data_IF_672373604181
#
_entry.id   IF_672373604181
#
_cell.length_a   1.000
_cell.length_b   1.000
_cell.length_c   1.000
_cell.angle_alpha   90.00
_cell.angle_beta   90.00
_cell.angle_gamma   90.00
#
_symmetry.space_group_name_H-M   'P 1'
#
loop_
_entity.id
_entity.type
_entity.pdbx_description
1 polymer ?
#
# COMPACT_ATOMS: atom_id res chain seq x y z
N UNK A 1 -42.78 -36.00 30.73
CA UNK A 1 -44.34 -35.65 31.03
C UNK A 1 -45.28 -35.21 29.98
N UNK A 2 -45.59 -36.33 29.12
CA UNK A 2 -46.80 -36.78 29.01
C UNK A 2 -47.29 -35.92 27.50
N UNK A 3 -47.31 -36.82 26.51
CA UNK A 3 -48.62 -37.67 26.38
C UNK A 3 -49.62 -37.34 26.23
N UNK A 4 -50.67 -36.98 25.10
CA UNK A 4 -51.23 -38.05 24.40
C UNK A 4 -52.42 -37.41 23.75
N UNK A 5 -52.71 -38.44 23.04
CA UNK A 5 -53.70 -37.88 21.33
C UNK A 5 -55.07 -37.68 21.78
N UNK A 6 -55.82 -37.30 20.22
CA UNK A 6 -57.27 -37.11 20.08
C UNK A 6 -57.41 -37.49 18.74
N UNK A 7 -57.68 -38.66 18.53
CA UNK A 7 -58.87 -39.70 18.25
C UNK A 7 -59.84 -38.94 17.12
N UNK A 8 -60.00 -39.53 15.57
CA UNK A 8 -60.88 -39.73 14.82
C UNK A 8 -62.09 -39.85 15.13
N UNK A 9 -63.52 -39.27 14.51
CA UNK A 9 -64.84 -40.47 14.67
C UNK A 9 -65.07 -40.24 13.32
N UNK A 10 -65.36 -41.68 12.89
CA UNK A 10 -66.26 -42.60 12.06
C UNK A 10 -67.10 -41.94 11.88
N UNK A 11 -67.20 -42.43 10.10
CA UNK A 11 -68.71 -42.72 9.15
C UNK A 11 -69.88 -43.21 10.07
N UNK A 12 -71.16 -42.88 9.53
CA UNK A 12 -72.16 -43.23 9.17
C UNK A 12 -72.64 -42.63 7.94
N UNK A 13 -73.20 -43.19 6.40
CA UNK A 13 -74.41 -43.43 5.87
C UNK A 13 -75.92 -44.03 5.89
N UNK A 14 -76.87 -42.77 5.71
CA UNK A 14 -77.93 -43.63 5.40
C UNK A 14 -78.12 -43.85 3.88
N UNK A 15 -78.34 -44.83 3.42
CA UNK A 15 -79.43 -45.54 1.82
C UNK A 15 -80.82 -45.16 1.83
N UNK A 16 -80.78 -44.13 0.92
CA UNK A 16 -82.42 -43.94 0.59
C UNK A 16 -82.19 -44.01 -1.22
N UNK A 17 -83.00 -45.28 -1.24
CA UNK A 17 -83.31 -45.47 -2.28
C UNK A 17 -84.91 -44.96 -2.48
N UNK A 18 -84.99 -44.46 -3.47
CA UNK A 18 -86.31 -44.17 -4.05
C UNK A 18 -87.09 -42.42 -4.06
N UNK A 19 -87.14 -41.70 -4.65
CA UNK A 19 -87.72 -40.80 -4.99
C UNK A 19 -87.79 -40.74 -6.94
N UNK A 20 -89.17 -40.14 -7.22
CA UNK A 20 -89.69 -40.67 -8.85
C UNK A 20 -89.44 -39.24 -10.06
N UNK A 21 -88.91 -39.71 -10.69
CA UNK A 21 -88.62 -38.95 -12.03
C UNK A 21 -89.46 -37.95 -12.27
N UNK A 22 -88.62 -36.70 -12.20
CA UNK A 22 -89.39 -35.33 -12.95
C UNK A 22 -88.91 -35.02 -14.42
N UNK A 23 -90.41 -34.36 -15.01
CA UNK A 23 -89.85 -34.58 -16.47
C UNK A 23 -88.90 -33.41 -17.02
N UNK A 24 -88.63 -33.95 -17.81
CA UNK A 24 -87.43 -33.21 -18.76
C UNK A 24 -87.85 -32.21 -19.77
N UNK A 25 -87.43 -31.20 -18.87
CA UNK A 25 -87.58 -29.46 -19.68
C UNK A 25 -86.44 -29.33 -20.98
N UNK A 26 -86.98 -28.48 -22.06
CA UNK A 26 -86.20 -28.88 -23.15
C UNK A 26 -84.73 -27.63 -22.98
N UNK A 27 -83.93 -28.41 -23.67
CA UNK A 27 -82.50 -27.62 -23.74
C UNK A 27 -82.01 -26.47 -24.63
N UNK A 28 -82.13 -24.91 -24.05
CA UNK A 28 -81.88 -23.85 -24.26
C UNK A 28 -80.53 -23.78 -24.71
N UNK A 29 -80.12 -23.47 -25.65
CA UNK A 29 -78.60 -23.40 -26.83
C UNK A 29 -78.13 -23.01 -26.00
N UNK A 30 -77.01 -23.24 -25.54
CA UNK A 30 -75.82 -22.39 -24.42
C UNK A 30 -75.05 -21.74 -25.75
N UNK A 31 -74.97 -19.90 -25.25
CA UNK A 31 -74.20 -19.22 -25.25
C UNK A 31 -72.52 -19.60 -25.87
N UNK A 32 -72.08 -19.60 -27.10
CA UNK A 32 -71.05 -19.77 -26.95
C UNK A 32 -70.30 -19.19 -26.84
N UNK A 33 -69.15 -18.99 -25.77
CA UNK A 33 -68.25 -18.05 -25.35
C UNK A 33 -67.67 -16.95 -25.77
N UNK A 34 -68.19 -15.61 -26.07
CA UNK A 34 -67.64 -14.43 -26.22
C UNK A 34 -66.46 -14.32 -25.25
N UNK A 35 -66.18 -14.87 -24.04
CA UNK A 35 -65.07 -14.69 -23.17
C UNK A 35 -63.87 -14.73 -23.83
N UNK A 36 -63.62 -16.22 -24.32
CA UNK A 36 -62.50 -16.69 -25.08
C UNK A 36 -61.78 -16.18 -26.05
N UNK A 37 -62.74 -15.48 -27.18
CA UNK A 37 -62.26 -14.87 -28.08
C UNK A 37 -61.51 -13.10 -27.53
N UNK A 38 -62.25 -12.49 -26.25
CA UNK A 38 -61.90 -11.29 -25.87
C UNK A 38 -60.72 -11.58 -25.21
N UNK A 39 -60.53 -12.41 -24.37
CA UNK A 39 -59.32 -12.89 -23.77
C UNK A 39 -58.30 -13.01 -24.61
N UNK A 40 -58.84 -13.83 -25.83
CA UNK A 40 -57.41 -14.06 -26.80
C UNK A 40 -57.06 -12.44 -27.76
N UNK A 41 -58.08 -11.95 -27.80
CA UNK A 41 -57.82 -10.40 -28.15
C UNK A 41 -56.83 -9.76 -27.24
N UNK A 42 -57.26 -9.63 -25.98
CA UNK A 42 -56.32 -8.88 -24.99
C UNK A 42 -54.83 -9.55 -24.97
N UNK A 43 -54.70 -10.74 -24.95
CA UNK A 43 -53.55 -11.31 -24.82
C UNK A 43 -52.63 -10.69 -26.29
N UNK A 44 -52.95 -10.63 -27.24
CA UNK A 44 -52.56 -10.13 -28.46
C UNK A 44 -52.32 -8.89 -28.02
N UNK A 45 -53.28 -7.86 -27.72
CA UNK A 45 -52.94 -6.45 -27.56
C UNK A 45 -52.01 -6.63 -26.71
N UNK A 46 -51.73 -7.37 -25.35
CA UNK A 46 -50.50 -6.85 -24.42
C UNK A 46 -49.60 -7.50 -25.17
N UNK A 47 -49.60 -8.94 -25.80
CA UNK A 47 -48.24 -9.00 -26.67
C UNK A 47 -47.51 -8.05 -27.67
N UNK A 48 -48.34 -7.76 -28.32
CA UNK A 48 -48.11 -6.56 -29.47
C UNK A 48 -47.70 -5.53 -28.75
N UNK A 49 -48.50 -4.62 -27.74
CA UNK A 49 -48.67 -3.69 -27.59
C UNK A 49 -46.94 -4.04 -26.66
N UNK A 50 -46.30 -4.65 -25.68
CA UNK A 50 -45.48 -5.15 -25.08
C UNK A 50 -44.45 -5.10 -25.84
N UNK A 51 -44.54 -6.49 -26.46
CA UNK A 51 -43.41 -6.13 -27.94
C UNK A 51 -42.89 -5.19 -28.14
N UNK A 52 -43.79 -3.86 -28.65
CA UNK A 52 -43.55 -2.69 -29.34
C UNK A 52 -42.95 -1.63 -28.87
N UNK A 53 -43.66 -1.88 -27.01
CA UNK A 53 -42.59 -1.19 -25.95
C UNK A 53 -41.72 -1.76 -25.69
N UNK A 54 -40.96 -2.90 -25.60
CA UNK A 54 -39.85 -3.35 -25.50
C UNK A 54 -39.15 -3.36 -26.40
N UNK A 55 -39.59 -3.56 -27.87
CA UNK A 55 -38.37 -2.76 -28.83
C UNK A 55 -37.96 -0.90 -29.16
N UNK A 56 -39.31 -0.73 -28.78
CA UNK A 56 -38.86 0.98 -28.70
C UNK A 56 -38.09 1.33 -27.41
N UNK A 57 -37.83 0.38 -26.81
CA UNK A 57 -37.00 0.91 -25.11
C UNK A 57 -35.88 0.14 -25.57
N UNK A 58 -35.77 -1.00 -26.33
CA UNK A 58 -34.26 -1.19 -26.14
C UNK A 58 -33.69 -0.70 -27.51
N UNK A 59 -34.57 -0.36 -28.65
CA UNK A 59 -33.93 0.83 -29.64
C UNK A 59 -33.83 1.74 -29.41
N UNK A 60 -34.47 3.01 -28.23
CA UNK A 60 -34.36 3.88 -28.07
C UNK A 60 -32.53 3.70 -26.67
N UNK A 61 -33.18 2.54 -25.92
CA UNK A 61 -31.96 2.39 -25.28
C UNK A 61 -30.43 1.90 -25.60
N UNK A 62 -30.11 1.33 -27.05
CA UNK A 62 -29.23 1.40 -28.32
C UNK A 62 -29.03 2.71 -28.96
N UNK A 63 -29.84 3.26 -29.25
CA UNK A 63 -29.29 4.89 -30.14
C UNK A 63 -29.30 5.77 -28.56
N UNK A 64 -29.50 5.83 -27.53
CA UNK A 64 -29.33 6.57 -26.15
C UNK A 64 -28.21 6.19 -25.63
N UNK A 65 -27.09 5.72 -26.47
CA UNK A 65 -25.57 5.29 -26.28
C UNK A 65 -25.26 6.00 -24.74
N UNK A 66 -25.74 5.31 -24.02
CA UNK A 66 -25.27 5.98 -23.02
C UNK A 66 -24.42 4.89 -22.06
N UNK A 67 -22.83 5.81 -22.38
CA UNK A 67 -21.84 5.16 -21.90
C UNK A 67 -21.91 4.33 -20.49
N UNK A 68 -22.61 3.74 -19.27
CA UNK A 68 -22.44 3.59 -18.12
C UNK A 68 -21.65 4.89 -17.38
N UNK A 69 -21.61 6.26 -16.48
CA UNK A 69 -21.20 6.94 -16.12
C UNK A 69 -20.58 8.56 -16.67
N UNK A 70 -21.37 8.43 -18.04
CA UNK A 70 -20.86 9.23 -18.36
C UNK A 70 -22.10 10.90 -18.77
N UNK A 71 -21.47 11.87 -18.13
CA UNK A 71 -22.71 13.10 -17.85
C UNK A 71 -22.86 13.39 -19.69
N UNK A 72 -24.61 13.66 -20.55
CA UNK A 72 -24.29 14.67 -21.67
C UNK A 72 -23.13 15.03 -21.94
N UNK A 73 -22.90 16.26 -21.31
CA UNK A 73 -21.66 17.22 -21.88
C UNK A 73 -20.04 16.46 -21.84
N UNK A 74 -20.27 15.30 -21.43
CA UNK A 74 -18.79 14.62 -21.97
C UNK A 74 -19.21 13.75 -22.87
N UNK A 75 -20.31 13.33 -23.61
CA UNK A 75 -20.54 12.37 -23.94
C UNK A 75 -20.13 13.01 -25.74
N UNK A 76 -19.69 14.51 -26.22
CA UNK A 76 -19.79 15.21 -26.87
C UNK A 76 -18.36 15.14 -26.60
N UNK A 77 -17.51 15.21 -25.97
CA UNK A 77 -16.21 15.61 -25.77
C UNK A 77 -15.47 14.13 -26.12
N UNK A 78 -16.05 12.67 -25.18
CA UNK A 78 -15.36 11.89 -26.04
C UNK A 78 -15.83 11.11 -27.63
N UNK A 79 -16.79 12.11 -28.40
CA UNK A 79 -17.25 11.74 -29.43
C UNK A 79 -15.78 11.17 -30.38
N UNK A 80 -14.54 12.03 -30.42
CA UNK A 80 -13.75 11.86 -31.59
C UNK A 80 -12.66 10.12 -31.25
N UNK A 81 -12.92 10.65 -29.59
CA UNK A 81 -12.31 9.57 -29.08
C UNK A 81 -12.35 8.09 -29.74
N UNK A 82 -13.99 7.85 -29.94
CA UNK A 82 -14.51 6.66 -30.18
C UNK A 82 -14.72 6.45 -31.65
N UNK A 83 -14.44 7.39 -32.42
CA UNK A 83 -14.51 7.84 -34.04
C UNK A 83 -13.21 6.81 -34.02
N UNK A 84 -12.66 7.49 -33.33
CA UNK A 84 -10.77 6.73 -33.78
C UNK A 84 -10.35 5.75 -33.48
N UNK A 85 -10.82 5.39 -32.38
CA UNK A 85 -11.11 4.04 -31.56
C UNK A 85 -11.45 2.87 -32.59
N UNK A 86 -12.69 3.34 -33.22
CA UNK A 86 -13.55 2.72 -33.63
C UNK A 86 -12.79 2.78 -35.43
N UNK A 87 -12.10 3.40 -36.03
CA UNK A 87 -11.44 3.89 -37.24
C UNK A 87 -9.92 2.71 -37.48
N UNK A 88 -9.21 2.90 -36.02
CA UNK A 88 -8.17 2.48 -35.57
C UNK A 88 -8.66 0.81 -35.81
N UNK A 89 -9.70 0.18 -34.69
CA UNK A 89 -9.89 -1.09 -34.83
C UNK A 89 -10.59 -1.87 -36.10
N UNK A 90 -10.94 -1.35 -36.90
CA UNK A 90 -11.92 -1.72 -38.38
C UNK A 90 -10.87 -1.38 -39.39
N UNK A 91 -10.07 -0.95 -39.73
CA UNK A 91 -9.22 -0.27 -40.65
C UNK A 91 -7.90 -0.14 -40.53
N UNK A 92 -7.21 -0.36 -39.36
CA UNK A 92 -5.73 -0.96 -39.24
C UNK A 92 -5.22 -1.40 -39.93
N UNK A 93 -4.09 -1.81 -40.99
CA UNK A 93 -3.38 -2.49 -41.73
C UNK A 93 -2.90 -4.13 -40.89
N UNK A 94 -2.66 -3.49 -39.59
CA UNK A 94 -1.78 -5.04 -39.05
C UNK A 94 -2.80 -5.24 -37.56
N UNK A 95 -2.77 -6.78 -37.08
CA UNK A 95 -3.45 -7.25 -35.99
C UNK A 95 -3.50 -5.86 -34.41
N UNK A 96 -4.65 -5.65 -34.02
CA UNK A 96 -4.48 -4.80 -32.77
C UNK A 96 -5.61 -5.52 -31.89
N UNK A 97 -4.96 -5.05 -31.29
CA UNK A 97 -5.08 -6.02 -29.41
C UNK A 97 -5.93 -4.57 -28.95
N UNK A 98 -7.03 -4.98 -28.54
CA UNK A 98 -8.41 -3.97 -27.74
C UNK A 98 -7.88 -3.68 -26.89
N UNK A 99 -6.87 -4.35 -26.20
CA UNK A 99 -6.71 -4.26 -24.56
C UNK A 99 -5.65 -3.24 -24.60
N UNK A 100 -4.49 -3.30 -25.12
CA UNK A 100 -3.62 -2.22 -25.79
C UNK A 100 -4.08 -0.92 -26.07
N UNK A 101 -4.86 -0.98 -26.68
CA UNK A 101 -5.39 0.48 -26.91
C UNK A 101 -6.19 0.97 -26.11
N UNK A 102 -6.88 0.51 -25.16
CA UNK A 102 -7.38 1.11 -23.74
C UNK A 102 -6.28 1.22 -22.86
N UNK A 103 -5.46 0.79 -22.76
CA UNK A 103 -4.04 0.70 -22.19
C UNK A 103 -3.58 2.09 -22.40
N UNK A 104 -3.07 2.34 -23.65
CA UNK A 104 -2.32 2.97 -24.24
C UNK A 104 -3.36 4.45 -23.86
N UNK A 105 -4.25 4.25 -23.86
CA UNK A 105 -5.62 5.72 -24.15
C UNK A 105 -5.74 6.11 -22.39
N UNK A 106 -5.30 4.99 -21.32
CA UNK A 106 -5.53 5.29 -20.07
C UNK A 106 -3.89 6.12 -19.67
N UNK A 107 -3.24 5.53 -20.30
CA UNK A 107 -2.04 5.91 -20.14
C UNK A 107 -1.75 7.29 -20.73
N UNK A 108 -2.28 7.48 -21.47
CA UNK A 108 -2.70 9.53 -22.59
C UNK A 108 -3.29 10.09 -21.35
N UNK A 109 -4.43 9.77 -20.69
CA UNK A 109 -4.84 10.63 -20.11
C UNK A 109 -4.34 10.71 -18.22
N UNK A 110 -3.17 9.71 -17.63
CA UNK A 110 -2.67 10.70 -16.87
C UNK A 110 -1.28 11.33 -17.30
N UNK A 111 -0.74 10.75 -18.39
CA UNK A 111 0.87 11.46 -19.27
C UNK A 111 0.18 13.40 -19.58
N UNK A 112 -1.27 13.27 -19.68
CA UNK A 112 -1.80 14.61 -20.20
C UNK A 112 -1.75 15.41 -18.56
N UNK A 113 -1.64 14.97 -17.73
CA UNK A 113 -1.56 16.08 -16.11
C UNK A 113 -0.26 16.73 -16.21
N UNK A 114 0.53 16.08 -16.88
CA UNK A 114 2.45 16.26 -16.56
C UNK A 114 2.87 16.21 -15.12
N UNK A 115 2.15 15.63 -14.21
CA UNK A 115 2.90 14.72 -13.01
C UNK A 115 2.84 13.64 -13.16
N UNK A 116 4.70 13.55 -12.79
CA UNK A 116 5.40 12.48 -12.72
C UNK A 116 4.87 11.49 -11.64
N UNK A 117 4.19 12.12 -10.42
CA UNK A 117 3.50 11.23 -9.33
C UNK A 117 2.25 10.29 -9.85
N UNK A 118 1.75 11.07 -11.12
CA UNK A 118 0.05 10.26 -11.19
C UNK A 118 0.89 9.32 -12.73
N UNK A 119 0.75 8.15 -12.63
CA UNK A 119 0.51 6.89 -13.60
C UNK A 119 -0.29 6.16 -13.33
N UNK A 120 -0.58 5.62 -15.22
CA UNK A 120 -1.37 4.20 -15.06
C UNK A 120 -0.40 3.06 -14.94
N UNK A 121 -1.14 1.63 -14.62
CA UNK A 121 0.27 1.07 -13.70
C UNK A 121 -0.76 -0.51 -14.86
N UNK A 122 0.33 -1.36 -14.69
CA UNK A 122 -0.29 -2.59 -15.57
C UNK A 122 -0.65 -3.53 -14.62
N UNK A 123 -1.46 -4.45 -13.99
CA UNK A 123 -1.76 -5.23 -13.46
C UNK A 123 -0.38 -5.78 -12.91
N UNK A 124 0.17 -6.10 -13.49
CA UNK A 124 1.92 -6.58 -12.33
C UNK A 124 2.74 -5.82 -11.75
N UNK A 125 2.87 -4.28 -12.41
CA UNK A 125 3.24 -3.04 -11.83
C UNK A 125 2.46 -2.17 -10.88
N UNK A 126 1.27 -2.24 -10.81
CA UNK A 126 0.11 -1.95 -9.59
C UNK A 126 0.24 -2.98 -8.39
N UNK A 127 0.58 -4.26 -9.01
CA UNK A 127 0.61 -5.34 -7.58
C UNK A 127 1.84 -4.79 -7.00
N UNK A 128 3.07 -5.01 -7.83
CA UNK A 128 4.52 -4.42 -7.40
C UNK A 128 4.49 -3.29 -6.84
N UNK A 129 4.04 -2.47 -7.04
CA UNK A 129 3.92 -1.13 -6.38
C UNK A 129 3.39 -1.25 -4.82
N UNK A 130 2.02 -1.83 -4.71
CA UNK A 130 1.38 -2.38 -3.31
C UNK A 130 2.45 -3.06 -2.94
N UNK A 131 3.07 -3.71 -3.04
CA UNK A 131 3.84 -4.82 -2.28
C UNK A 131 5.03 -4.36 -2.03
N UNK A 132 5.82 -3.27 -2.81
CA UNK A 132 7.08 -2.40 -2.43
C UNK A 132 6.43 -1.50 -1.40
N UNK A 133 5.25 -0.37 -1.64
CA UNK A 133 5.21 0.44 -0.54
C UNK A 133 4.75 -0.23 0.91
N UNK A 134 3.83 -1.50 0.91
CA UNK A 134 3.43 -2.40 1.72
C UNK A 134 4.85 -2.78 2.83
N UNK A 135 5.71 -3.09 2.43
CA UNK A 135 7.08 -3.81 3.05
C UNK A 135 6.50 -4.99 3.10
N UNK A 136 5.43 -5.83 2.36
CA UNK A 136 4.98 -7.08 2.65
C UNK A 136 5.14 -8.15 2.13
N UNK A 137 5.25 -9.36 2.11
CA UNK A 137 6.13 -10.47 1.54
C UNK A 137 5.98 -11.92 1.72
N UNK A 138 5.79 -12.98 1.14
CA UNK A 138 5.58 -13.83 1.43
C UNK A 138 6.41 -14.88 1.98
N UNK A 139 6.33 -15.92 2.87
CA UNK A 139 8.12 -16.37 3.42
C UNK A 139 7.78 -16.82 4.61
N UNK A 140 9.37 -17.36 4.69
CA UNK A 140 9.97 -17.00 5.93
C UNK A 140 10.48 -16.06 7.07
N UNK A 141 11.13 -15.23 6.63
CA UNK A 141 11.73 -14.69 6.96
C UNK A 141 12.83 -14.59 7.48
N UNK A 142 13.81 -15.24 6.59
CA UNK A 142 15.68 -14.92 6.95
C UNK A 142 16.17 -14.34 5.57
N UNK A 143 17.05 -13.75 5.76
CA UNK A 143 18.08 -13.22 5.39
C UNK A 143 19.23 -14.01 5.03
N UNK A 144 19.15 -14.76 3.91
CA UNK A 144 20.85 -15.42 3.85
C UNK A 144 21.94 -15.17 2.82
N UNK A 145 23.25 -15.56 3.09
CA UNK A 145 24.61 -15.46 2.21
C UNK A 145 25.09 -16.96 2.05
N UNK A 146 26.01 -16.90 1.15
CA UNK A 146 26.61 -18.29 1.07
C UNK A 146 28.31 -17.45 1.06
N UNK A 147 28.76 -18.11 2.25
CA UNK A 147 30.15 -17.42 2.83
C UNK A 147 30.63 -18.87 3.48
N UNK A 148 31.79 -18.83 3.13
CA UNK A 148 32.96 -19.85 3.37
C UNK A 148 33.38 -19.90 4.95
N UNK A 149 34.06 -20.56 5.28
CA UNK A 149 34.85 -20.32 6.47
C UNK A 149 35.39 -19.43 6.91
N UNK A 150 35.79 -19.16 5.90
CA UNK A 150 36.39 -17.23 6.93
C UNK A 150 35.35 -16.39 6.63
N UNK A 151 33.89 -16.63 6.18
CA UNK A 151 32.92 -15.64 6.21
C UNK A 151 32.81 -14.78 4.88
N UNK A 152 34.01 -15.22 4.63
CA UNK A 152 33.65 -14.30 2.74
C UNK A 152 32.83 -14.76 1.67
N UNK A 153 32.59 -14.17 1.21
CA UNK A 153 31.44 -14.30 0.35
C UNK A 153 32.17 -15.41 -1.19
N UNK A 154 30.88 -16.42 -1.58
CA UNK A 154 31.23 -17.37 -2.17
C UNK A 154 30.20 -17.70 -3.24
N UNK A 155 30.35 -18.37 -4.43
CA UNK A 155 29.08 -18.16 -5.48
C UNK A 155 28.16 -19.79 -5.53
N UNK A 156 28.86 -20.79 -5.22
CA UNK A 156 28.08 -22.35 -5.12
C UNK A 156 27.68 -22.65 -3.91
N UNK A 157 26.66 -22.94 -3.27
CA UNK A 157 26.55 -23.95 -2.38
C UNK A 157 27.84 -25.18 -2.47
N UNK A 158 28.39 -25.75 -1.41
CA UNK A 158 29.52 -26.37 -1.63
C UNK A 158 29.61 -26.86 0.09
N UNK A 159 30.66 -27.94 0.13
CA UNK A 159 31.22 -28.32 1.37
C UNK A 159 32.21 -27.29 1.90
N UNK A 160 32.79 -26.73 1.48
CA UNK A 160 33.63 -25.31 1.62
C UNK A 160 32.55 -23.86 1.37
N UNK A 161 31.36 -23.53 0.55
CA UNK A 161 30.95 -22.55 0.74
C UNK A 161 29.38 -22.58 1.06
N UNK A 162 29.04 -22.32 2.32
CA UNK A 162 27.68 -22.54 2.84
C UNK A 162 26.54 -21.60 2.93
N UNK A 163 25.76 -21.92 2.82
CA UNK A 163 24.34 -21.08 3.01
C UNK A 163 24.00 -20.53 4.74
N UNK A 164 24.10 -19.25 4.66
CA UNK A 164 24.25 -19.20 6.08
C UNK A 164 23.12 -17.96 6.53
N UNK A 165 22.40 -18.27 7.49
CA UNK A 165 21.58 -17.06 7.91
C UNK A 165 22.08 -16.38 8.33
N UNK A 166 22.23 -14.85 7.54
CA UNK A 166 22.95 -13.75 8.65
C UNK A 166 21.58 -12.80 9.29
N UNK A 167 20.61 -13.01 8.67
CA UNK A 167 19.75 -11.98 9.85
C UNK A 167 18.26 -12.72 9.63
N UNK A 168 17.42 -12.69 11.11
CA UNK A 168 16.44 -13.48 11.11
C UNK A 168 15.60 -12.23 11.81
N UNK A 169 14.17 -12.26 10.57
CA UNK A 169 13.31 -10.86 11.07
C UNK A 169 12.69 -11.15 11.65
N UNK A 170 13.03 -9.88 12.55
CA UNK A 170 11.77 -9.77 13.70
C UNK A 170 10.21 -10.03 13.39
N UNK A 171 9.74 -10.56 13.91
CA UNK A 171 7.88 -11.41 14.21
C UNK A 171 7.35 -11.77 12.78
N UNK A 172 9.14 -12.47 12.64
CA UNK A 172 8.77 -13.44 11.49
C UNK A 172 8.42 -14.63 12.05
N UNK A 173 7.79 -16.19 11.17
CA UNK A 173 7.27 -17.33 10.90
C UNK A 173 8.98 -17.93 11.71
N UNK A 174 10.28 -17.75 10.90
CA UNK A 174 11.47 -18.07 11.05
C UNK A 174 12.15 -17.60 12.89
N UNK A 175 11.45 -16.72 12.87
CA UNK A 175 11.87 -16.39 14.14
C UNK A 175 11.35 -17.41 15.28
N UNK A 176 9.90 -17.37 15.15
CA UNK A 176 9.10 -18.15 16.13
C UNK A 176 9.32 -20.11 15.87
N UNK A 177 9.92 -20.10 15.05
CA UNK A 177 10.45 -21.37 14.77
C UNK A 177 11.44 -21.60 15.29
N UNK A 178 12.33 -20.79 15.94
CA UNK A 178 13.79 -20.72 16.75
C UNK A 178 14.68 -20.74 15.68
N UNK A 179 14.34 -20.70 14.26
CA UNK A 179 15.75 -19.89 13.63
C UNK A 179 16.33 -18.83 14.90
N UNK A 180 17.74 -18.91 14.39
CA UNK A 180 19.27 -17.79 14.90
C UNK A 180 20.16 -17.98 13.65
N UNK A 181 20.76 -16.34 14.19
CA UNK A 181 21.42 -15.59 12.86
C UNK A 181 22.59 -16.63 13.27
N UNK A 182 23.93 -17.17 12.22
CA UNK A 182 24.84 -18.23 11.91
C UNK A 182 24.11 -19.97 11.60
N UNK A 183 22.81 -20.07 11.85
CA UNK A 183 22.71 -21.38 11.45
C UNK A 183 22.85 -21.52 9.84
N UNK A 184 23.51 -22.84 9.62
CA UNK A 184 23.78 -23.13 8.35
C UNK A 184 22.97 -23.94 7.84
N UNK A 185 21.79 -23.79 7.10
CA UNK A 185 21.23 -24.20 6.25
C UNK A 185 21.66 -25.80 5.33
N UNK A 186 21.30 -26.53 5.04
CA UNK A 186 21.81 -28.13 4.87
C UNK A 186 20.97 -28.45 3.86
N UNK A 187 19.59 -28.77 3.71
CA UNK A 187 18.61 -29.19 3.21
C UNK A 187 17.43 -28.17 3.28
N UNK A 188 16.17 -28.39 2.19
CA UNK A 188 15.20 -28.00 2.30
C UNK A 188 14.32 -28.96 1.92
N UNK A 189 12.93 -29.55 2.75
CA UNK A 189 11.97 -30.70 2.74
C UNK A 189 12.48 -31.85 2.48
N UNK A 190 13.93 -31.97 3.24
CA UNK A 190 14.66 -33.59 3.03
C UNK A 190 15.83 -33.26 1.85
N UNK A 191 15.62 -31.96 1.16
CA UNK A 191 16.35 -32.33 -0.29
C UNK A 191 17.70 -31.06 -0.01
N UNK A 192 19.17 -32.17 0.00
CA UNK A 192 20.19 -31.43 -0.10
C UNK A 192 19.96 -30.30 -1.12
N UNK A 193 20.68 -29.08 -0.48
CA UNK A 193 21.07 -27.70 -0.98
C UNK A 193 22.45 -28.12 -1.92
N UNK A 194 23.22 -28.99 -1.90
CA UNK A 194 25.06 -28.26 -1.99
C UNK A 194 24.47 -28.64 -3.94
N UNK A 195 25.14 -27.61 -4.90
CA UNK A 195 25.23 -27.72 -5.77
C UNK A 195 24.37 -27.02 -6.72
N UNK A 196 23.22 -26.12 -5.47
CA UNK A 196 22.28 -25.21 -6.00
C UNK A 196 22.87 -23.41 -5.83
N UNK A 197 22.17 -23.12 -6.35
CA UNK A 197 22.69 -20.96 -6.21
C UNK A 197 21.54 -20.75 -4.78
N UNK A 198 22.34 -19.82 -4.50
CA UNK A 198 21.08 -18.80 -3.64
C UNK A 198 19.76 -18.94 -4.06
N UNK A 199 19.85 -18.27 -4.99
CA UNK A 199 18.72 -18.10 -5.84
C UNK A 199 16.91 -19.17 -5.98
N UNK A 200 18.14 -20.32 -6.53
CA UNK A 200 17.48 -21.82 -6.68
C UNK A 200 17.03 -22.18 -5.06
N UNK A 201 17.71 -21.61 -3.90
CA UNK A 201 16.96 -22.18 -2.41
C UNK A 201 16.11 -20.99 -2.20
N UNK A 202 16.26 -19.83 -2.52
CA UNK A 202 15.52 -19.19 -1.85
C UNK A 202 13.82 -19.26 -2.58
N UNK A 203 14.12 -19.92 -3.72
CA UNK A 203 12.72 -19.78 -4.30
C UNK A 203 12.03 -21.52 -3.75
N UNK A 204 12.60 -22.43 -3.55
CA UNK A 204 12.08 -23.21 -2.23
C UNK A 204 11.29 -23.25 -1.16
N UNK A 205 12.46 -22.12 -0.65
CA UNK A 205 12.19 -21.65 0.36
C UNK A 205 11.21 -20.93 0.40
N UNK A 206 10.64 -19.73 -0.50
CA UNK A 206 9.13 -19.16 -0.27
C UNK A 206 8.31 -20.13 -0.87
N UNK A 207 6.88 -19.48 -0.89
CA UNK A 207 5.65 -19.76 -1.43
C UNK A 207 4.57 -19.72 -0.67
N UNK A 208 3.30 -19.89 -0.88
CA UNK A 208 2.27 -19.37 -0.69
C UNK A 208 2.33 -19.53 1.06
N UNK A 209 1.59 -18.06 1.64
CA UNK A 209 0.90 -18.42 2.95
C UNK A 209 0.03 -19.45 3.68
N UNK A 210 0.61 -20.36 4.79
CA UNK A 210 0.02 -21.23 5.31
C UNK A 210 0.32 -22.25 4.97
N UNK A 211 1.54 -22.62 3.69
CA UNK A 211 2.19 -23.72 3.65
C UNK A 211 3.21 -24.24 4.47
N UNK A 212 3.93 -25.53 4.71
CA UNK A 212 4.72 -25.28 5.46
C UNK A 212 5.94 -25.53 4.96
N UNK A 213 7.64 -25.25 5.08
CA UNK A 213 8.88 -25.51 4.50
C UNK A 213 9.50 -26.58 5.63
N UNK A 214 10.18 -26.71 5.44
CA UNK A 214 11.27 -27.55 6.26
C UNK A 214 12.65 -27.43 6.34
N UNK A 215 13.02 -26.67 7.06
CA UNK A 215 14.83 -26.02 6.65
C UNK A 215 15.81 -27.42 7.89
N UNK A 216 16.57 -27.90 7.18
CA UNK A 216 17.75 -28.52 7.74
C UNK A 216 18.52 -27.78 8.16
N UNK A 217 19.43 -27.69 9.50
CA UNK A 217 19.75 -26.54 9.43
C UNK A 217 20.92 -27.14 10.42
N UNK A 218 22.30 -26.28 10.20
CA UNK A 218 23.30 -27.15 11.53
C UNK A 218 23.93 -25.79 12.64
N UNK A 219 23.23 -25.75 13.49
CA UNK A 219 23.92 -24.97 14.91
C UNK A 219 24.63 -25.91 15.77
N UNK A 220 25.93 -25.16 16.01
CA UNK A 220 26.72 -25.56 16.89
C UNK A 220 27.36 -27.05 16.59
N UNK A 221 27.41 -27.19 15.80
CA UNK A 221 27.79 -28.73 14.79
C UNK A 221 26.66 -30.05 15.06
N UNK A 222 25.78 -29.31 15.75
CA UNK A 222 24.05 -30.18 15.89
C UNK A 222 23.34 -29.76 14.31
N UNK A 223 22.48 -31.12 13.89
CA UNK A 223 21.69 -31.09 12.51
C UNK A 223 20.63 -31.34 13.27
N UNK A 224 19.59 -30.35 12.94
CA UNK A 224 18.21 -29.96 13.09
C UNK A 224 17.30 -29.89 12.03
N UNK A 225 16.23 -30.23 12.41
CA UNK A 225 14.77 -29.69 11.15
C UNK A 225 14.32 -29.15 11.81
N UNK A 226 14.11 -27.61 11.59
CA UNK A 226 12.77 -26.83 11.91
C UNK A 226 11.70 -26.77 10.70
N UNK A 227 10.71 -26.98 11.12
CA UNK A 227 9.56 -26.73 10.26
C UNK A 227 8.46 -25.63 10.73
N UNK A 228 8.86 -24.78 9.17
CA UNK A 228 8.55 -23.23 9.10
C UNK A 228 6.83 -22.97 8.15
N UNK A 229 6.27 -22.42 9.21
CA UNK A 229 4.63 -21.92 7.93
C UNK A 229 4.86 -20.78 7.83
N UNK A 230 5.07 -20.75 6.32
CA UNK A 230 5.15 -19.57 5.97
C UNK A 230 4.11 -18.58 6.23
N UNK A 231 4.19 -17.35 6.42
CA UNK A 231 4.12 -16.20 6.20
C UNK A 231 3.68 -14.85 5.69
N UNK A 232 3.09 -13.90 5.66
CA UNK A 232 3.05 -12.98 5.41
C UNK A 232 4.50 -11.87 6.35
N UNK A 233 5.48 -11.75 5.86
CA UNK A 233 6.69 -11.15 7.00
C UNK A 233 6.35 -9.18 6.26
N UNK A 234 7.18 -8.99 7.55
CA UNK A 234 7.06 -7.28 7.12
C UNK A 234 8.67 -6.74 6.80
N UNK A 235 8.71 -6.13 5.93
CA UNK A 235 10.14 -5.78 5.93
C UNK A 235 10.65 -4.96 6.97
N UNK A 236 12.33 -5.10 7.66
CA UNK A 236 12.48 -4.46 8.48
C UNK A 236 12.96 -2.98 7.62
N UNK A 237 12.49 -2.18 7.85
CA UNK A 237 12.74 -0.65 7.16
C UNK A 237 13.37 0.29 8.70
N UNK A 238 13.24 -0.30 9.66
CA UNK A 238 13.84 0.02 10.94
C UNK A 238 15.30 -0.27 11.60
N UNK A 239 16.21 0.44 11.72
CA UNK A 239 17.44 -0.12 12.49
C UNK A 239 18.02 1.00 13.68
N UNK A 240 18.70 0.36 14.54
CA UNK A 240 18.86 1.16 15.51
C UNK A 240 20.01 1.02 16.02
N UNK A 241 21.01 1.80 16.92
CA UNK A 241 22.48 1.56 17.29
C UNK A 241 22.54 2.24 18.20
N UNK A 242 23.47 2.31 19.46
CA UNK A 242 23.88 3.10 20.21
C UNK A 242 25.23 3.43 20.34
N UNK A 243 25.17 5.00 19.91
CA UNK A 243 26.49 5.53 19.39
C UNK A 243 27.36 6.72 21.02
N UNK A 244 28.21 7.07 20.79
CA UNK A 244 28.93 8.03 22.08
C UNK A 244 29.28 7.55 22.69
N UNK A 245 29.70 6.09 23.41
CA UNK A 245 29.51 5.78 24.11
C UNK A 245 28.46 5.49 25.27
N UNK A 246 27.37 4.92 24.51
CA UNK A 246 25.84 4.89 25.51
C UNK A 246 25.02 5.65 25.33
N UNK A 247 25.28 7.32 24.47
CA UNK A 247 24.76 8.61 25.24
C UNK A 247 23.86 8.82 24.13
N UNK A 248 23.86 8.37 22.92
CA UNK A 248 22.93 8.93 21.57
C UNK A 248 22.38 7.15 21.53
N UNK A 249 21.04 7.44 21.24
CA UNK A 249 20.59 6.45 20.09
C UNK A 249 20.34 7.18 18.77
N UNK A 250 20.64 5.87 17.79
CA UNK A 250 20.53 6.36 16.68
C UNK A 250 19.87 5.37 15.94
N UNK A 251 18.68 5.78 15.14
CA UNK A 251 17.49 5.12 14.48
C UNK A 251 18.00 5.39 12.88
N UNK A 252 17.98 4.34 12.05
CA UNK A 252 17.35 4.63 10.37
C UNK A 252 16.57 4.29 10.05
N UNK A 253 15.59 5.14 9.52
CA UNK A 253 14.69 4.42 8.57
C UNK A 253 15.14 4.59 7.32
N UNK A 254 14.57 3.38 6.70
CA UNK A 254 14.47 3.07 4.95
C UNK A 254 13.81 3.27 4.03
N UNK A 255 12.49 3.19 4.90
CA UNK A 255 10.97 3.58 4.14
C UNK A 255 9.87 3.45 5.58
N UNK A 256 8.24 4.18 4.23
CA UNK A 256 7.86 3.89 5.61
C UNK A 256 6.54 2.69 5.60
N UNK A 257 7.02 1.89 5.68
CA UNK A 257 5.80 0.44 5.33
C UNK A 257 5.04 0.95 6.73
N UNK A 258 3.83 -0.51 6.19
CA UNK A 258 2.77 -0.52 7.45
C UNK A 258 3.38 -1.31 8.89
N UNK A 259 4.53 -1.83 8.50
CA UNK A 259 5.24 -2.06 9.81
C UNK A 259 6.01 -1.23 10.52
N UNK A 260 6.72 0.01 9.69
CA UNK A 260 7.63 0.95 9.97
C UNK A 260 7.66 1.64 11.47
N UNK A 261 6.35 2.27 11.79
CA UNK A 261 6.17 2.87 12.71
C UNK A 261 6.01 2.27 14.30
N UNK A 262 5.52 1.02 14.07
CA UNK A 262 5.35 -0.31 15.24
C UNK A 262 6.97 -0.51 15.65
N UNK A 263 7.95 -0.41 14.60
CA UNK A 263 9.03 -1.20 14.47
C UNK A 263 10.32 -0.07 15.06
N UNK A 264 9.78 1.04 14.71
CA UNK A 264 10.25 2.68 15.26
C UNK A 264 9.97 2.47 16.84
N UNK A 265 8.64 2.55 17.45
CA UNK A 265 8.24 2.51 18.46
C UNK A 265 8.80 1.40 19.25
N UNK A 266 8.80 0.48 18.93
CA UNK A 266 9.99 -0.59 19.89
C UNK A 266 11.29 -0.39 19.88
N UNK A 267 11.92 -0.24 18.98
CA UNK A 267 13.44 0.31 18.86
C UNK A 267 13.42 1.63 19.86
N UNK A 268 12.72 2.67 20.03
CA UNK A 268 13.26 3.82 20.09
C UNK A 268 12.58 3.65 22.00
N UNK A 269 11.69 2.87 22.03
CA UNK A 269 11.35 2.57 23.24
C UNK A 269 12.56 1.82 24.46
N UNK A 270 13.36 0.70 23.13
CA UNK A 270 14.55 0.27 23.95
C UNK A 270 15.47 1.27 24.53
N UNK A 271 15.92 2.02 22.91
CA UNK A 271 17.00 3.22 23.41
C UNK A 271 16.26 4.05 24.24
N UNK A 272 15.86 4.15 24.92
CA UNK A 272 14.95 5.38 26.03
C UNK A 272 14.94 4.86 27.30
N UNK A 273 14.56 3.70 27.52
CA UNK A 273 13.82 3.15 28.04
C UNK A 273 15.01 2.02 28.91
N UNK A 274 15.75 0.93 28.26
CA UNK A 274 16.34 0.10 28.75
C UNK A 274 17.82 0.53 28.48
N UNK A 275 18.37 1.37 27.40
CA UNK A 275 19.60 1.31 27.21
C UNK A 275 20.10 2.88 27.78
N UNK A 276 18.89 3.90 28.48
CA UNK A 276 18.99 5.24 28.64
C UNK A 276 19.72 6.03 27.70
N UNK A 277 19.88 6.30 26.85
CA UNK A 277 19.95 7.32 26.04
C UNK A 277 19.78 8.75 26.33
N UNK A 278 20.78 9.45 26.14
CA UNK A 278 20.47 11.21 26.29
C UNK A 278 20.21 12.10 25.25
N UNK A 279 19.93 11.21 23.82
CA UNK A 279 20.21 11.98 23.13
C UNK A 279 19.69 11.29 21.89
N UNK A 280 19.26 11.54 20.94
CA UNK A 280 18.64 10.94 19.59
C UNK A 280 19.44 11.94 17.79
N UNK A 281 19.59 10.40 17.49
CA UNK A 281 19.50 10.88 15.72
C UNK A 281 18.67 9.85 14.91
N UNK A 282 18.23 10.53 14.50
CA UNK A 282 16.85 10.20 13.20
C UNK A 282 17.87 10.27 12.05
N UNK A 283 17.95 9.46 11.28
CA UNK A 283 18.93 9.29 9.75
C UNK A 283 17.80 8.82 8.77
N UNK A 284 17.37 9.77 8.03
CA UNK A 284 16.23 9.73 6.99
C UNK A 284 16.66 10.30 5.73
N UNK A 285 18.33 9.83 5.55
CA UNK A 285 18.98 9.85 4.15
C UNK A 285 18.57 8.82 3.48
N UNK A 286 18.47 8.89 2.21
CA UNK A 286 18.11 8.09 1.17
C UNK A 286 16.70 7.52 1.92
N UNK A 287 15.99 7.91 1.96
CA UNK A 287 14.66 7.43 2.38
C UNK A 287 13.54 8.11 1.25
N UNK A 288 13.16 7.15 0.48
CA UNK A 288 12.19 7.69 -0.36
C UNK A 288 10.72 8.05 0.06
N UNK A 289 10.71 7.85 1.33
CA UNK A 289 9.16 7.64 2.18
C UNK A 289 8.60 6.63 1.86
N UNK A 290 6.55 6.46 2.02
CA UNK A 290 5.67 5.45 1.79
C UNK A 290 4.70 6.06 2.07
N UNK A 291 4.20 5.54 3.16
CA UNK A 291 2.70 5.69 3.70
C UNK A 291 2.56 6.56 4.48
N UNK A 292 1.55 7.88 4.48
CA UNK A 292 1.46 9.05 4.75
C UNK A 292 1.16 8.85 6.81
N UNK A 293 0.37 8.21 6.66
CA UNK A 293 -0.11 7.47 7.80
C UNK A 293 0.66 7.04 9.10
N UNK A 294 1.63 6.07 8.39
CA UNK A 294 3.25 5.90 9.25
C UNK A 294 4.30 6.95 9.51
N UNK A 295 4.22 7.78 8.81
CA UNK A 295 4.75 9.32 8.89
C UNK A 295 4.32 10.29 10.29
N UNK A 296 2.62 10.31 9.98
CA UNK A 296 2.56 10.88 11.41
C UNK A 296 2.66 10.15 12.36
N UNK A 297 2.86 8.85 12.58
CA UNK A 297 2.61 7.90 13.98
C UNK A 297 4.16 8.30 14.23
N UNK A 298 4.78 8.11 13.10
CA UNK A 298 6.51 7.85 13.24
C UNK A 298 6.81 9.43 13.92
N UNK A 299 6.40 10.66 13.19
CA UNK A 299 6.32 12.07 13.71
C UNK A 299 5.58 12.05 15.56
N UNK A 300 4.79 11.43 15.38
CA UNK A 300 4.54 11.64 16.50
C UNK A 300 4.84 10.72 18.35
N UNK A 301 6.04 10.43 17.60
CA UNK A 301 7.13 9.48 18.45
C UNK A 301 7.64 10.82 19.27
N UNK A 302 8.01 11.84 18.66
CA UNK A 302 9.06 12.38 18.83
C UNK A 302 8.43 13.62 19.63
N UNK A 303 7.21 14.19 19.12
CA UNK A 303 6.72 15.53 19.03
C UNK A 303 5.12 15.27 19.49
N UNK A 304 4.56 16.26 20.52
CA UNK A 304 3.33 16.35 20.56
C UNK A 304 2.54 17.85 19.98
N UNK A 305 3.67 18.42 19.56
CA UNK A 305 3.02 19.42 18.88
C UNK A 305 2.18 19.28 17.84
N UNK A 306 1.21 20.39 17.44
CA UNK A 306 0.01 20.25 16.58
C UNK A 306 0.17 21.98 16.15
N UNK A 307 0.01 21.99 14.55
CA UNK A 307 -0.32 20.23 13.93
C UNK A 307 1.06 20.07 13.55
N UNK A 308 1.13 18.84 13.23
CA UNK A 308 2.33 18.17 12.45
C UNK A 308 2.46 18.45 11.12
N UNK A 309 1.51 18.50 10.35
CA UNK A 309 1.57 19.46 8.62
C UNK A 309 0.21 19.02 8.70
N UNK A 310 -0.20 19.83 7.66
CA UNK A 310 -1.89 20.27 6.93
C UNK A 310 -1.29 19.23 5.41
N UNK A 311 -2.80 18.88 5.25
CA UNK A 311 -3.44 18.14 4.03
C UNK A 311 -4.05 19.49 3.05
N UNK A 312 -3.97 19.49 1.83
CA UNK A 312 -5.20 20.20 1.16
C UNK A 312 -5.47 19.68 -0.43
N UNK A 313 -7.07 18.90 -0.16
CA UNK A 313 -7.52 18.64 -1.77
C UNK A 313 -7.17 20.15 -2.59
N UNK A 314 -7.65 19.51 -3.60
CA UNK A 314 -7.39 20.42 -5.03
C UNK A 314 -8.85 21.54 -4.98
N UNK A 315 -9.59 21.58 -4.15
CA UNK A 315 -10.81 21.97 -3.90
C UNK A 315 -10.70 22.70 -2.57
N UNK A 316 -10.61 22.44 -1.72
CA UNK A 316 -10.10 22.11 -0.01
C UNK A 316 -9.53 23.15 0.93
N UNK A 317 -9.61 23.92 1.75
CA UNK A 317 -8.90 24.56 2.44
C UNK A 317 -8.11 23.59 3.33
N UNK A 318 -6.40 23.62 3.82
CA UNK A 318 -5.72 23.17 4.38
C UNK A 318 -6.23 22.65 5.87
N UNK A 319 -6.32 21.44 5.50
CA UNK A 319 -6.57 20.87 7.20
C UNK A 319 -5.58 20.13 8.33
N UNK A 320 -5.59 20.62 9.53
CA UNK A 320 -4.33 20.32 10.16
C UNK A 320 -4.53 18.70 10.26
N UNK A 321 -3.20 18.18 10.62
CA UNK A 321 -2.67 16.56 10.56
C UNK A 321 -2.27 16.60 12.05
N UNK A 322 -2.97 16.09 12.72
CA UNK A 322 -2.64 16.34 14.48
C UNK A 322 -1.87 14.83 15.04
N UNK A 323 -1.04 15.10 15.98
CA UNK A 323 -0.06 14.33 16.82
C UNK A 323 -0.95 13.04 17.29
N UNK A 324 -0.78 11.60 17.00
CA UNK A 324 -1.08 10.35 17.86
C UNK A 324 -0.54 10.70 19.20
N UNK A 325 -1.12 10.62 20.24
CA UNK A 325 -0.85 10.31 21.89
C UNK A 325 0.19 9.24 21.72
N UNK A 326 1.05 8.89 22.79
CA UNK A 326 1.69 8.15 23.60
C UNK A 326 3.41 7.83 23.21
N UNK A 327 3.91 8.69 22.29
CA UNK A 327 5.10 8.82 21.84
C UNK A 327 5.92 8.61 22.99
N UNK A 328 6.90 7.78 22.59
CA UNK A 328 8.30 7.44 23.35
C UNK A 328 9.05 8.74 23.76
N UNK A 329 9.42 9.12 22.76
CA UNK A 329 10.30 10.55 22.74
C UNK A 329 9.91 11.76 23.17
N UNK A 330 9.01 12.04 23.47
CA UNK A 330 7.89 13.83 23.28
C UNK A 330 8.91 14.64 24.41
N UNK A 331 9.44 14.28 25.13
CA UNK A 331 10.36 14.74 25.88
C UNK A 331 11.26 15.89 25.33
N UNK A 332 11.35 17.20 25.48
CA UNK A 332 12.28 17.84 24.83
C UNK A 332 13.17 18.22 25.27
N UNK A 333 13.73 17.72 26.62
CA UNK A 333 15.25 18.06 27.25
C UNK A 333 15.91 16.59 26.71
N UNK A 334 15.48 15.65 25.87
CA UNK A 334 16.37 14.65 25.45
C UNK A 334 16.72 15.61 23.94
N UNK A 335 17.98 15.96 23.73
CA UNK A 335 18.38 17.00 22.20
C UNK A 335 18.10 15.51 21.07
N UNK A 336 17.68 15.97 20.18
CA UNK A 336 17.52 15.38 18.76
C UNK A 336 17.91 16.21 17.46
N UNK A 337 19.00 15.58 16.67
CA UNK A 337 18.55 16.24 15.30
C UNK A 337 18.11 14.82 14.22
N UNK A 338 17.93 15.12 13.09
CA UNK A 338 17.77 14.93 11.55
C UNK A 338 18.58 14.46 10.56
N UNK A 339 18.66 13.61 9.91
CA UNK A 339 19.75 13.40 9.35
C UNK A 339 19.40 13.42 7.47
N UNK A 340 19.45 14.12 6.98
CA UNK A 340 18.57 14.61 5.29
C UNK A 340 19.75 14.57 4.12
N UNK A 341 19.42 13.93 3.02
CA UNK A 341 19.76 14.34 2.21
C UNK A 341 19.13 14.65 0.71
N UNK A 342 19.29 13.92 -0.57
CA UNK A 342 18.38 14.85 -1.64
C UNK A 342 17.25 13.29 -1.86
N UNK A 343 17.99 12.30 -1.74
CA UNK A 343 17.05 10.92 -1.05
C UNK A 343 15.94 11.10 -0.23
N UNK A 344 15.89 12.12 0.54
CA UNK A 344 15.00 11.73 1.61
C UNK A 344 13.49 12.86 1.06
N UNK A 345 12.65 11.99 0.75
CA UNK A 345 11.53 12.52 -0.15
C UNK A 345 10.00 11.97 0.79
N UNK A 346 8.97 12.98 0.22
CA UNK A 346 7.86 12.22 0.52
C UNK A 346 7.65 12.01 2.34
N UNK A 347 7.26 11.11 2.67
CA UNK A 347 7.06 10.41 3.85
C UNK A 347 8.01 10.81 5.16
N UNK A 348 9.20 10.56 4.75
CA UNK A 348 10.31 11.33 5.15
C UNK A 348 10.45 12.38 5.68
N UNK A 349 9.97 13.80 4.39
CA UNK A 349 9.99 15.20 4.45
C UNK A 349 8.77 15.56 4.94
N UNK A 350 7.72 14.91 5.54
CA UNK A 350 6.57 14.99 6.19
C UNK A 350 7.08 14.99 8.16
N UNK A 351 7.78 13.92 8.10
CA UNK A 351 8.71 13.40 9.00
C UNK A 351 9.49 14.62 10.05
N UNK A 352 10.54 14.90 8.79
CA UNK A 352 11.32 16.10 8.48
C UNK A 352 10.76 17.67 9.47
N UNK A 353 9.79 17.85 8.09
CA UNK A 353 9.27 19.20 8.60
C UNK A 353 8.34 19.19 9.87
N UNK A 354 7.29 18.36 9.89
CA UNK A 354 7.01 18.39 11.58
C UNK A 354 8.04 18.45 12.82
N UNK A 355 8.80 18.03 12.28
CA UNK A 355 9.84 17.95 13.61
C UNK A 355 10.34 19.40 13.45
N UNK A 356 11.49 20.05 12.56
CA UNK A 356 11.93 20.80 12.21
C UNK A 356 10.86 22.48 12.29
N UNK A 357 9.52 22.19 11.84
CA UNK A 357 8.66 23.54 12.41
C UNK A 357 8.24 23.68 13.34
N UNK A 358 8.04 22.70 13.98
CA UNK A 358 8.00 22.67 15.18
C UNK A 358 9.49 22.66 16.61
N UNK A 359 10.49 23.06 15.98
CA UNK A 359 11.39 23.23 16.71
C UNK A 359 11.61 21.98 17.89
N UNK A 360 11.43 20.74 17.39
CA UNK A 360 11.63 19.60 18.01
C UNK A 360 13.44 18.91 17.67
N UNK A 361 13.61 18.93 16.35
CA UNK A 361 15.09 18.86 15.80
C UNK A 361 15.65 19.59 15.04
N UNK A 362 17.24 19.92 14.65
CA UNK A 362 17.91 20.44 13.70
C UNK A 362 17.50 19.03 12.77
N UNK A 363 17.32 20.06 11.62
CA UNK A 363 17.92 18.92 10.23
C UNK A 363 19.09 19.87 9.68
N UNK A 364 20.48 18.13 9.70
CA UNK A 364 21.30 18.20 9.28
C UNK A 364 21.95 17.35 7.96
N UNK A 365 22.54 17.47 7.19
CA UNK A 365 22.84 17.62 5.73
C UNK A 365 22.73 18.29 4.20
N UNK A 366 22.06 17.86 3.63
CA UNK A 366 21.58 18.55 2.34
C UNK A 366 19.84 18.94 2.06
N UNK A 367 19.70 19.56 1.09
CA UNK A 367 18.42 20.07 0.78
C UNK A 367 17.76 18.29 0.44
N UNK A 368 16.09 17.96 0.84
CA UNK A 368 15.39 17.04 0.42
C UNK A 368 15.57 17.36 -0.66
N UNK A 369 14.53 15.86 -1.27
CA UNK A 369 13.77 15.85 -2.68
C UNK A 369 12.62 16.80 -2.82
N UNK A 370 11.67 17.01 -2.53
CA UNK A 370 10.84 18.27 -2.37
C UNK A 370 9.64 17.09 -3.19
N UNK A 371 9.12 16.19 -2.95
CA UNK A 371 7.98 15.52 -3.24
C UNK A 371 6.63 15.78 -2.00
N UNK A 372 5.90 17.19 -2.40
CA UNK A 372 4.88 17.88 -1.67
C UNK A 372 3.54 16.84 -1.73
N UNK A 373 3.49 16.32 -2.33
CA UNK A 373 2.16 16.00 -2.97
C UNK A 373 1.76 14.26 -2.60
N UNK A 374 0.84 13.98 -2.24
CA UNK A 374 -0.65 12.89 -1.58
C UNK A 374 -0.78 11.96 -2.63
N UNK A 375 -0.04 10.66 -2.85
CA UNK A 375 -0.84 9.83 -4.32
C UNK A 375 -1.77 8.54 -3.56
N UNK A 376 -3.07 8.50 -4.01
CA UNK A 376 -3.59 7.29 -3.75
C UNK A 376 -3.64 6.30 -4.88
N UNK A 377 -3.92 5.09 -4.52
CA UNK A 377 -3.85 3.79 -5.23
C UNK A 377 -4.91 3.41 -5.56
N UNK A 378 -5.79 3.69 -6.74
CA UNK A 378 -6.62 2.72 -7.49
C UNK A 378 -6.74 1.53 -8.60
N UNK A 379 -7.23 0.19 -7.73
CA UNK A 379 -7.85 -0.79 -9.16
C UNK A 379 -8.53 -0.33 -10.38
N UNK A 380 -8.51 -0.47 -11.47
CA UNK A 380 -9.27 -1.33 -12.39
C UNK A 380 -9.27 -2.30 -13.18
N UNK A 381 -10.86 -2.43 -12.28
CA UNK A 381 -10.71 -4.38 -12.84
C UNK A 381 -10.82 -4.90 -14.06
N UNK A 382 -9.45 -5.69 -14.06
CA UNK A 382 -9.50 -6.14 -15.54
C UNK A 382 -8.43 -5.38 -16.09
N UNK A 383 -7.97 -4.02 -15.63
CA UNK A 383 -7.23 -2.89 -16.43
C UNK A 383 -5.65 -2.57 -15.48
N UNK A 384 -5.27 -3.35 -14.69
CA UNK A 384 -4.40 -3.11 -13.88
C UNK A 384 -5.05 -1.77 -12.92
N UNK A 385 -4.11 -0.73 -12.64
CA UNK A 385 -4.53 0.51 -12.03
C UNK A 385 -3.63 1.80 -12.01
N UNK A 386 -4.02 3.19 -11.02
CA UNK A 386 -3.33 3.89 -11.00
C UNK A 386 -2.86 4.34 -9.87
N UNK A 387 -2.04 5.30 -9.83
CA UNK A 387 -1.42 6.00 -9.04
C UNK A 387 -1.63 7.33 -9.11
N UNK A 388 -2.48 8.55 -8.11
CA UNK A 388 -2.74 9.88 -8.46
C UNK A 388 -2.60 10.82 -7.21
N UNK A 389 -2.06 11.91 -7.50
CA UNK A 389 -1.70 12.50 -6.45
C UNK A 389 -3.05 13.79 -6.67
N UNK A 390 -3.54 13.27 -5.30
CA UNK A 390 -4.94 13.71 -4.43
C UNK A 390 -4.80 14.99 -3.80
N UNK A 391 -3.45 14.84 -2.75
CA UNK A 391 -3.54 16.02 -2.41
C UNK A 391 -2.29 16.84 -2.05
N UNK A 392 -2.35 17.57 -1.70
CA UNK A 392 -0.96 18.35 -1.54
C UNK A 392 -0.88 18.30 0.26
N UNK A 393 0.48 17.98 0.69
CA UNK A 393 0.68 18.54 1.93
C UNK A 393 1.65 19.32 2.14
N UNK A 394 1.31 19.82 3.23
CA UNK A 394 2.42 21.39 3.66
C UNK A 394 2.54 21.48 4.54
N UNK A 395 4.06 21.83 4.91
CA UNK A 395 4.70 21.93 6.96
C UNK A 395 3.61 22.54 7.26
N UNK A 396 4.07 22.37 8.93
CA UNK A 396 3.66 23.27 9.84
C UNK A 396 2.79 24.85 9.95
N UNK A 397 3.89 25.16 8.90
CA UNK A 397 3.53 27.00 8.89
C UNK A 397 2.63 27.46 7.29
N UNK A 398 2.48 26.20 6.86
CA UNK A 398 1.65 25.98 5.62
C UNK A 398 2.70 25.93 4.45
N UNK A 399 4.07 26.06 4.37
CA UNK A 399 5.01 26.19 3.73
C UNK A 399 4.76 24.86 2.54
N UNK A 400 4.06 24.88 1.16
CA UNK A 400 4.31 23.66 -0.06
C UNK A 400 5.82 23.70 -0.46
N UNK A 401 6.20 22.69 0.04
CA UNK A 401 7.66 22.64 -0.53
C UNK A 401 7.44 21.54 -1.97
N UNK A 402 6.83 21.65 -2.85
CA UNK A 402 6.97 20.71 -3.87
C UNK A 402 7.57 21.44 -5.02
N UNK A 403 8.66 20.31 -5.51
CA UNK A 403 10.02 20.95 -6.52
C UNK A 403 11.11 21.64 -5.85
N UNK A 404 10.76 22.24 -4.30
CA UNK A 404 11.62 22.70 -3.50
C UNK A 404 12.50 21.74 -2.46
N UNK A 405 11.98 21.20 -2.23
CA UNK A 405 12.39 20.44 -0.83
C UNK A 405 12.68 21.17 0.70
N UNK A 406 13.13 20.74 1.80
CA UNK A 406 13.25 20.92 3.09
C UNK A 406 15.13 21.63 2.88
N UNK A 407 14.99 22.45 3.61
CA UNK A 407 16.62 23.25 3.75
C UNK A 407 16.92 22.82 4.95
N UNK A 408 18.13 21.57 5.55
CA UNK A 408 18.80 21.72 6.91
C UNK A 408 19.20 22.92 7.37
N UNK A 409 18.96 23.23 8.44
CA UNK A 409 19.48 23.84 9.67
C UNK A 409 20.97 24.19 9.65
N UNK A 410 21.79 22.90 9.42
CA UNK A 410 23.05 22.40 9.44
C UNK A 410 23.44 22.23 7.64
N UNK A 411 24.06 22.79 6.71
CA UNK A 411 23.93 22.22 5.19
C UNK A 411 25.41 21.85 5.31
N UNK A 412 25.47 20.35 4.85
CA UNK A 412 26.78 19.53 4.79
C UNK A 412 26.38 19.15 3.61
N UNK A 413 27.26 19.45 2.27
CA UNK A 413 27.38 19.08 1.05
C UNK A 413 28.21 17.14 0.91
N UNK A 414 27.63 16.37 0.63
CA UNK A 414 28.48 15.09 0.74
C UNK A 414 29.36 15.56 -0.33
N UNK A 415 30.48 14.95 0.10
CA UNK A 415 32.00 14.96 -0.83
C UNK A 415 31.47 14.69 -1.75
N UNK A 416 31.96 15.07 -3.33
CA UNK A 416 32.11 14.69 -4.88
C UNK A 416 32.34 12.87 -4.78
N UNK A 417 33.47 12.71 -3.92
CA UNK A 417 34.13 11.61 -3.66
C UNK A 417 33.87 10.70 -2.93
N UNK A 418 32.67 9.53 -3.03
CA UNK A 418 31.99 8.86 -2.11
C UNK A 418 33.07 7.94 -1.38
N UNK A 419 33.91 7.77 -1.55
CA UNK A 419 35.93 7.02 -0.99
C UNK A 419 36.22 7.64 0.41
N UNK A 420 35.41 8.41 1.09
CA UNK A 420 35.87 8.81 2.17
C UNK A 420 35.39 7.98 3.82
N UNK A 421 36.67 7.28 4.88
CA UNK A 421 35.75 6.18 5.18
C UNK A 421 34.76 7.09 6.68
N UNK A 422 34.69 8.49 6.15
CA UNK A 422 33.88 8.85 7.67
C UNK A 422 32.63 9.66 6.93
N UNK A 423 31.51 9.54 8.09
CA UNK A 423 30.41 10.18 7.65
C UNK A 423 30.27 11.36 8.05
N UNK A 424 30.42 12.21 7.53
CA UNK A 424 30.83 13.91 7.92
C UNK A 424 29.56 14.08 8.46
N UNK A 425 28.04 14.00 7.72
CA UNK A 425 27.00 14.56 8.26
C UNK A 425 26.72 13.46 9.99
N UNK A 426 26.65 11.81 10.16
CA UNK A 426 26.68 11.39 10.88
C UNK A 426 27.43 12.35 12.41
N UNK A 427 28.64 12.19 12.02
CA UNK A 427 29.60 12.81 12.87
C UNK A 427 29.22 14.09 13.04
N UNK A 428 28.75 15.12 12.40
CA UNK A 428 28.15 16.35 12.58
C UNK A 428 27.06 16.28 13.76
N UNK A 429 26.28 15.44 13.38
CA UNK A 429 25.23 14.88 14.46
C UNK A 429 25.26 14.63 15.28
N UNK A 430 26.13 13.74 15.83
CA UNK A 430 26.90 13.23 17.04
C UNK A 430 27.83 14.65 17.90
N UNK A 431 28.25 15.23 17.17
CA UNK A 431 28.89 16.78 17.74
C UNK A 431 27.89 17.61 18.37
N UNK A 432 26.38 17.96 17.54
CA UNK A 432 25.46 18.47 17.53
C UNK A 432 25.01 18.11 19.05
N UNK A 433 24.46 17.17 18.35
CA UNK A 433 23.54 16.45 20.31
C UNK A 433 24.38 16.33 21.43
N UNK A 434 25.88 15.99 21.18
CA UNK A 434 26.63 16.19 22.39
C UNK A 434 27.06 17.60 23.08
N UNK A 435 26.54 18.70 22.03
CA UNK A 435 27.19 20.07 22.36
C UNK A 435 25.46 20.52 23.32
N UNK A 436 24.80 19.99 22.77
CA UNK A 436 23.08 20.23 23.57
C UNK A 436 22.54 20.03 24.73
N UNK A 437 23.68 18.66 25.09
CA UNK A 437 23.57 17.65 26.68
C UNK A 437 24.82 18.89 26.95
N UNK A 438 25.66 19.28 26.94
CA UNK A 438 26.62 20.23 27.65
C UNK A 438 26.13 21.46 27.56
N UNK A 439 25.11 21.84 27.26
CA UNK A 439 24.59 23.15 27.29
C UNK A 439 25.19 24.47 26.14
N UNK A 440 25.94 23.72 25.06
CA UNK A 440 26.69 24.44 24.32
C UNK A 440 25.81 24.81 23.23
N UNK A 441 25.80 26.60 23.14
CA UNK A 441 25.21 26.68 21.73
C UNK A 441 25.59 26.13 20.54
N UNK A 442 24.50 25.77 19.83
CA UNK A 442 24.70 25.08 18.19
C UNK A 442 24.63 26.01 17.20
N UNK A 443 25.19 26.36 16.39
CA UNK A 443 25.42 27.63 14.88
C UNK A 443 24.83 26.97 14.03
N UNK A 444 23.87 27.33 13.67
CA UNK A 444 23.07 27.23 12.23
C UNK A 444 22.97 28.28 11.14
N UNK A 445 22.57 27.76 9.98
CA UNK A 445 22.69 28.36 8.58
C UNK A 445 21.47 29.07 9.10
N UNK A 446 21.63 30.58 8.31
CA UNK A 446 21.03 31.49 8.01
C UNK A 446 19.79 30.52 7.14
N UNK A 447 18.25 30.94 7.14
CA UNK A 447 17.56 30.49 6.63
C UNK A 447 17.67 30.85 5.37
N UNK A 448 17.60 29.84 3.89
CA UNK A 448 17.74 30.41 2.77
C UNK A 448 16.27 31.78 2.32
N UNK A 449 17.14 32.16 1.52
CA UNK A 449 16.06 33.28 0.74
C UNK A 449 15.00 32.67 -0.29
N UNK A 450 13.85 32.69 0.40
CA UNK A 450 13.10 31.55 -0.49
C UNK A 450 12.76 32.26 -2.00
N UNK A 451 13.00 31.50 -2.96
CA UNK A 451 12.43 31.73 -4.52
C UNK A 451 10.82 31.17 -3.96
N UNK A 452 10.37 32.23 -5.33
CA UNK A 452 8.94 31.99 -5.50
C UNK A 452 8.12 30.39 -5.33
N UNK A 453 7.63 30.06 -4.80
CA UNK A 453 7.10 28.74 -4.98
C UNK A 453 6.75 28.04 -6.18
N UNK A 454 6.87 27.31 -6.96
CA UNK A 454 6.54 26.53 -8.51
C UNK A 454 5.19 26.54 -8.19
N UNK A 455 4.92 27.13 -9.36
CA UNK A 455 2.94 26.91 -9.56
C UNK A 455 3.09 25.30 -10.12
N UNK A 456 2.76 24.64 -9.77
CA UNK A 456 2.15 23.56 -10.87
C UNK A 456 1.51 24.48 -12.23
N UNK A 457 2.16 23.76 -12.83
CA UNK A 457 1.98 24.75 -14.59
C UNK A 457 0.77 24.33 -14.89
N UNK A 458 -0.73 25.04 -14.52
CA UNK A 458 -1.75 25.03 -15.27
C UNK A 458 -1.83 24.14 -16.11
N UNK A 459 -2.46 22.67 -16.23
CA UNK A 459 -3.11 22.11 -17.41
C UNK A 459 -3.52 22.98 -18.34
N UNK A 460 -2.85 23.15 -19.60
CA UNK A 460 -3.77 24.01 -20.69
C UNK A 460 -5.21 23.90 -20.41
N UNK A 461 -5.54 25.17 -20.33
CA UNK A 461 -7.34 25.06 -20.95
C UNK A 461 -7.58 25.36 -22.65
N UNK A 462 -8.11 23.60 -22.56
CA UNK A 462 -8.37 23.92 -24.37
C UNK A 462 -9.39 25.06 -24.61
#
# INVERSE_FOLDING_TARGET
>A
MTDQPVSEPSTDMPDMTDMPALPTLPSEPRPRSARTSTLLALLVVFVLGGGALFVSGFTLGRLAGATPGTTDANQDLFRPFWDAYTDVSQNYVGEVDPHFLVEGAIKGIFNALGDPFSQYLTEEEYRASLGGISGEFEGVGLEMATQDAAGQPCDAISDTCRLRVTHVVRRSPALAAGMQNGDVVSAVDGAAIIGKTIDDVITLIRGPKGTVVTLTVVRAGSTMDVPITRDVIQREDVTSQVLADGKIGYLKIDGFSSGSAQDLHDLLTELVQTNHVQGLILDLRDDPGGYVDAAQKIASEFTSADPLYWEQTATGAPEPQHPSPGGAATDTNIPMVVLVNGGTASASEIVSAALQGNQRALLIGSRTYGKGTIQEFKELPGAGGYRLSVRKWLTPDQTWIHGVGLFPNINIEPPADQQQPNDAVLDKGIQVVLAELAGTPVVTDPPPTHSPQPTLSPVPSA
#
